data_IF_944663426553
#
_entry.id   IF_944663426553
#
_cell.length_a   1.000
_cell.length_b   1.000
_cell.length_c   1.000
_cell.angle_alpha   90.00
_cell.angle_beta   90.00
_cell.angle_gamma   90.00
#
_symmetry.space_group_name_H-M   'P 1'
#
loop_
_entity.id
_entity.type
_entity.pdbx_description
1 polymer ?
#
# COMPACT_ATOMS: atom_id res chain seq x y z
N UNK A 1 -4.92 18.50 -2.95
CA UNK A 1 -5.49 17.08 -3.48
C UNK A 1 -4.66 16.20 -2.13
N UNK A 2 -4.92 14.82 -2.09
CA UNK A 2 -4.63 14.13 -0.87
C UNK A 2 -3.36 13.49 -1.56
N UNK A 3 -2.58 13.47 -0.77
CA UNK A 3 -0.96 12.62 -0.98
C UNK A 3 -1.25 11.12 -0.52
N UNK A 4 0.01 10.69 -0.89
CA UNK A 4 0.18 9.39 -0.07
C UNK A 4 0.75 9.09 0.99
N UNK A 5 1.60 10.33 1.34
CA UNK A 5 1.43 10.95 2.81
C UNK A 5 0.64 10.40 4.38
N UNK A 6 -0.02 11.79 3.71
CA UNK A 6 -0.92 12.41 4.23
C UNK A 6 -1.93 10.58 4.96
N UNK A 7 -2.15 10.02 3.45
CA UNK A 7 -3.40 8.55 3.57
C UNK A 7 -2.29 7.56 5.01
N UNK A 8 -1.13 7.96 4.89
CA UNK A 8 -0.47 6.99 5.89
C UNK A 8 -0.08 7.42 7.28
N UNK A 9 -0.62 9.06 7.29
CA UNK A 9 -0.36 9.50 8.77
C UNK A 9 -1.85 10.02 9.39
N UNK A 10 -2.71 9.54 8.39
CA UNK A 10 -4.11 9.28 8.74
C UNK A 10 -4.59 7.75 9.07
N UNK A 11 -3.90 7.12 8.20
CA UNK A 11 -3.60 5.27 8.77
C UNK A 11 -2.43 5.03 10.07
N UNK A 12 -1.55 5.56 10.55
CA UNK A 12 -1.13 6.02 12.17
C UNK A 12 -2.08 6.47 12.65
N UNK A 13 -2.42 7.68 12.54
CA UNK A 13 -3.45 7.92 13.94
C UNK A 13 -4.82 7.28 13.94
N UNK A 14 -5.35 6.37 12.99
CA UNK A 14 -6.08 5.12 13.17
C UNK A 14 -5.73 3.61 13.86
N UNK A 15 -4.16 3.43 13.39
CA UNK A 15 -3.99 2.08 14.02
C UNK A 15 -3.53 2.67 15.54
N UNK A 16 -3.61 3.72 15.97
CA UNK A 16 -3.76 4.31 17.85
C UNK A 16 -4.54 4.09 18.22
N UNK A 17 -5.74 3.99 17.35
CA UNK A 17 -7.50 3.63 18.24
C UNK A 17 -7.38 2.33 19.19
N UNK A 18 -8.77 2.13 19.80
CA UNK A 18 -8.74 1.17 20.66
C UNK A 18 -10.04 0.50 20.57
N UNK A 19 -10.44 0.60 19.16
CA UNK A 19 -11.53 -0.22 18.23
C UNK A 19 -11.56 -0.88 16.57
N UNK A 20 -11.97 -2.05 16.56
CA UNK A 20 -11.86 -2.66 15.75
C UNK A 20 -12.18 -2.40 14.70
N UNK A 21 -13.02 -1.06 14.34
CA UNK A 21 -13.10 -0.60 12.89
C UNK A 21 -12.00 0.59 12.82
N UNK A 22 -11.25 1.42 13.90
CA UNK A 22 -10.23 1.48 13.60
C UNK A 22 -9.21 1.21 13.20
N UNK A 23 -8.88 0.04 13.42
CA UNK A 23 -7.67 -0.91 12.89
C UNK A 23 -8.22 -1.26 11.49
N UNK A 24 -9.63 -1.57 11.19
CA UNK A 24 -9.77 -1.39 9.90
C UNK A 24 -9.56 -0.33 8.80
N UNK A 25 -10.30 0.38 9.52
CA UNK A 25 -9.89 1.77 9.08
C UNK A 25 -8.59 2.25 8.63
N UNK A 26 -7.86 1.80 9.76
CA UNK A 26 -6.35 1.85 9.39
C UNK A 26 -5.09 1.34 8.43
N UNK A 27 -5.46 -0.14 8.38
CA UNK A 27 -4.99 -0.82 7.24
C UNK A 27 -5.75 -0.63 5.79
N UNK A 28 -7.08 0.05 5.56
CA UNK A 28 -7.57 0.43 4.15
C UNK A 28 -6.78 1.63 3.95
N UNK A 29 -6.33 2.33 5.17
CA UNK A 29 -5.99 3.74 4.83
C UNK A 29 -4.21 3.43 4.60
N UNK A 30 -3.74 2.58 5.37
CA UNK A 30 -2.12 2.16 4.88
C UNK A 30 -2.00 1.50 3.70
N UNK A 31 -2.91 0.92 3.39
CA UNK A 31 -2.69 -0.03 1.96
C UNK A 31 -2.61 0.97 0.65
N UNK A 32 -4.31 1.89 0.77
CA UNK A 32 -4.36 2.97 -0.43
C UNK A 32 -2.67 3.91 -0.17
N UNK A 33 -2.31 4.53 0.67
CA UNK A 33 -1.07 5.16 0.97
C UNK A 33 0.08 4.47 0.14
N UNK A 34 0.20 3.11 0.20
CA UNK A 34 1.16 2.17 -0.37
C UNK A 34 0.60 2.06 -2.02
N UNK A 35 -0.48 1.60 -1.83
CA UNK A 35 -0.77 1.97 -3.70
C UNK A 35 -0.45 3.00 -4.46
N UNK A 36 -0.51 4.47 -3.98
CA UNK A 36 -0.65 5.11 -4.73
C UNK A 36 0.92 5.37 -4.33
N UNK A 37 1.38 5.56 -3.64
CA UNK A 37 3.38 5.80 -3.65
C UNK A 37 3.73 4.83 -4.57
N UNK A 38 3.51 3.51 -4.86
CA UNK A 38 3.70 2.66 -5.71
C UNK A 38 3.09 2.87 -7.52
N UNK A 39 2.10 3.48 -7.42
CA UNK A 39 1.82 3.94 -8.82
C UNK A 39 2.73 4.90 -9.24
N UNK A 40 3.20 5.92 -8.32
CA UNK A 40 4.54 7.02 -8.46
C UNK A 40 5.16 6.50 -9.05
N UNK A 41 5.75 5.30 -8.38
CA UNK A 41 7.15 4.51 -8.50
C UNK A 41 7.08 4.17 -9.67
N UNK A 42 5.58 3.39 -10.15
CA UNK A 42 5.66 2.86 -11.70
C UNK A 42 5.58 3.93 -12.94
N UNK A 43 4.92 4.57 -12.42
CA UNK A 43 5.03 5.88 -13.47
C UNK A 43 6.25 6.59 -13.89
N UNK A 44 6.81 6.74 -12.38
CA UNK A 44 8.30 7.41 -12.44
C UNK A 44 9.28 5.87 -13.74
N UNK A 45 9.47 4.84 -13.50
CA UNK A 45 9.57 3.07 -14.12
C UNK A 45 9.49 3.07 -15.21
N UNK A 46 8.20 3.95 -15.69
CA UNK A 46 7.98 3.34 -17.15
C UNK A 46 6.71 2.33 -17.21
N UNK A 47 6.35 1.82 -15.92
CA UNK A 47 5.71 0.58 -15.68
C UNK A 47 4.17 0.66 -16.20
N UNK A 48 3.38 0.08 -17.55
CA UNK A 48 2.10 0.94 -17.96
C UNK A 48 1.19 0.94 -16.79
N UNK A 49 0.39 1.42 -16.55
CA UNK A 49 -1.03 0.92 -16.50
C UNK A 49 -1.66 0.21 -16.83
N UNK A 50 -2.16 -1.09 -16.10
CA UNK A 50 -2.96 -1.64 -17.48
C UNK A 50 -4.17 -1.26 -17.75
N UNK A 51 -5.11 -1.16 -19.13
CA UNK A 51 -6.15 -0.41 -19.24
C UNK A 51 -7.03 -1.31 -19.10
N UNK A 52 -7.44 -2.50 -18.68
CA UNK A 52 -8.66 -3.74 -18.52
C UNK A 52 -8.61 -4.65 -17.17
N UNK A 53 -7.49 -4.61 -16.30
CA UNK A 53 -7.63 -5.30 -15.03
C UNK A 53 -8.13 -4.51 -14.20
N UNK A 54 -8.14 -5.32 -13.20
CA UNK A 54 -8.30 -4.50 -11.88
C UNK A 54 -7.08 -3.79 -11.63
N UNK A 55 -7.12 -2.07 -11.17
CA UNK A 55 -6.16 -1.83 -11.33
C UNK A 55 -4.75 -1.93 -10.32
N UNK A 56 -5.45 -2.56 -9.12
CA UNK A 56 -4.47 -2.95 -8.30
C UNK A 56 -3.51 -4.19 -8.37
N UNK A 57 -4.31 -5.00 -9.23
CA UNK A 57 -3.90 -6.43 -9.41
C UNK A 57 -2.21 -6.53 -10.66
N UNK A 58 -2.85 -5.38 -11.53
CA UNK A 58 -1.90 -5.04 -12.58
C UNK A 58 -0.30 -3.97 -11.78
N UNK A 59 -1.01 -3.47 -11.23
CA UNK A 59 0.25 -2.32 -10.42
C UNK A 59 1.29 -3.74 -9.78
N UNK A 60 0.83 -4.16 -8.71
CA UNK A 60 0.95 -5.15 -7.90
C UNK A 60 2.13 -6.14 -9.18
N UNK A 61 1.62 -6.72 -10.40
CA UNK A 61 2.11 -7.48 -11.32
C UNK A 61 3.42 -7.23 -12.06
N UNK A 62 3.31 -5.63 -12.21
CA UNK A 62 3.89 -4.87 -12.93
C UNK A 62 4.89 -4.44 -12.46
N UNK A 63 4.87 -4.27 -11.10
CA UNK A 63 5.89 -4.37 -10.44
C UNK A 63 6.79 -5.58 -9.90
N UNK A 64 6.03 -6.83 -9.62
CA UNK A 64 6.57 -8.06 -9.59
C UNK A 64 7.38 -8.70 -10.46
N UNK A 65 6.70 -8.45 -11.65
CA UNK A 65 7.50 -8.84 -12.54
C UNK A 65 8.78 -8.17 -13.59
N UNK A 66 9.05 -6.52 -12.91
CA UNK A 66 9.65 -5.70 -13.46
C UNK A 66 11.03 -6.42 -13.05
N UNK A 67 12.14 -6.50 -14.47
CA UNK A 67 13.07 -6.57 -13.88
C UNK A 67 14.12 -6.04 -13.03
N UNK A 68 14.31 -4.72 -13.42
CA UNK A 68 14.75 -3.42 -12.68
C UNK A 68 14.39 -2.29 -12.57
N UNK A 69 14.71 -2.00 -11.28
CA UNK A 69 15.96 -2.29 -10.37
C UNK A 69 15.13 -3.80 -9.61
N UNK A 70 15.63 -4.45 -8.90
CA UNK A 70 15.21 -5.59 -8.10
C UNK A 70 14.34 -5.07 -7.12
N UNK A 71 14.55 -3.84 -6.79
CA UNK A 71 13.59 -2.92 -5.35
C UNK A 71 12.29 -2.96 -5.78
N UNK A 72 11.56 -3.01 -7.26
CA UNK A 72 10.28 -3.14 -7.74
C UNK A 72 9.87 -4.21 -6.92
N UNK A 73 10.31 -5.20 -7.59
CA UNK A 73 9.82 -6.63 -7.47
C UNK A 73 9.69 -7.11 -6.02
N UNK A 74 10.30 -6.36 -4.68
CA UNK A 74 10.02 -5.99 -3.46
C UNK A 74 9.26 -5.51 -3.14
N UNK A 75 8.75 -4.50 -3.98
CA UNK A 75 7.43 -3.46 -3.63
C UNK A 75 6.05 -4.40 -3.76
N UNK A 76 6.13 -4.98 -4.97
CA UNK A 76 5.19 -5.40 -5.70
C UNK A 76 4.56 -6.33 -4.65
N UNK A 77 5.88 -7.31 -4.20
CA UNK A 77 5.00 -8.60 -3.11
C UNK A 77 4.83 -7.83 -1.50
N UNK A 78 5.28 -7.13 -0.74
CA UNK A 78 4.81 -5.97 0.22
C UNK A 78 3.85 -5.59 -0.15
N UNK A 79 3.03 -4.84 -1.18
CA UNK A 79 1.98 -4.19 -1.63
C UNK A 79 1.11 -5.65 -1.79
N UNK A 80 0.76 -6.78 -2.07
CA UNK A 80 0.39 -8.10 -2.35
C UNK A 80 -0.68 -8.36 -0.88
N UNK A 81 0.95 -8.41 -0.22
CA UNK A 81 0.80 -8.29 0.83
C UNK A 81 0.19 -7.83 1.60
N UNK A 82 -0.17 -6.23 1.75
CA UNK A 82 -0.69 -5.05 2.28
C UNK A 82 -2.31 -4.98 1.45
N UNK A 83 -2.64 -5.67 0.18
CA UNK A 83 -3.84 -5.91 -0.30
C UNK A 83 -4.62 -7.07 0.39
N UNK A 84 -4.12 -8.31 0.86
CA UNK A 84 -4.77 -9.08 0.80
C UNK A 84 -5.22 -8.86 2.25
N UNK A 85 -4.78 -8.11 3.16
CA UNK A 85 -5.22 -7.70 4.80
C UNK A 85 -6.22 -7.00 4.27
N UNK A 86 -6.32 -5.52 3.38
CA UNK A 86 -6.92 -4.79 3.14
C UNK A 86 -8.20 -5.61 3.01
N UNK A 87 -8.19 -6.50 1.74
CA UNK A 87 -9.79 -7.02 1.96
C UNK A 87 -10.47 -8.02 2.86
N UNK A 88 -9.43 -8.24 3.47
CA UNK A 88 -9.99 -8.76 5.02
C UNK A 88 -10.70 -7.53 5.88
N UNK A 89 -10.09 -6.48 5.90
CA UNK A 89 -10.34 -5.43 6.79
C UNK A 89 -11.88 -4.34 5.74
N UNK A 90 -11.38 -4.37 4.84
CA UNK A 90 -13.12 -3.87 4.28
C UNK A 90 -14.31 -4.54 3.88
N UNK A 91 -13.88 -5.86 3.74
CA UNK A 91 -15.26 -6.67 3.07
C UNK A 91 -15.51 -7.91 4.37
N UNK A 92 -14.24 -8.26 5.30
CA UNK A 92 -14.81 -9.32 6.26
C UNK A 92 -15.40 -8.92 7.16
N UNK A 93 -16.08 -7.85 7.49
CA UNK A 93 -16.76 -7.33 8.31
C UNK A 93 -17.49 -8.23 9.64
N UNK A 94 -17.75 -9.44 9.24
CA UNK A 94 -17.63 -10.47 10.21
C UNK A 94 -16.82 -11.02 11.08
N UNK A 95 -16.29 -11.22 10.39
CA UNK A 95 -14.27 -12.00 11.22
C UNK A 95 -14.13 -11.01 12.12
N UNK A 96 -13.44 -10.87 13.06
CA UNK A 96 -13.09 -10.31 13.79
C UNK A 96 -11.30 -10.17 13.76
N UNK A 97 -10.96 -8.65 13.43
CA UNK A 97 -9.91 -7.72 13.14
C UNK A 97 -9.08 -6.96 14.08
N UNK A 98 -7.96 -7.66 14.37
CA UNK A 98 -7.08 -7.21 15.41
C UNK A 98 -6.32 -6.24 15.08
N UNK A 99 -5.69 -5.95 16.17
CA UNK A 99 -5.21 -4.56 16.23
C UNK A 99 -3.18 -4.76 15.51
N UNK A 100 -3.00 -6.07 15.67
CA UNK A 100 -1.58 -6.58 15.74
C UNK A 100 -2.05 -6.42 13.91
N UNK A 101 -2.73 -6.85 13.22
CA UNK A 101 -2.67 -6.52 11.69
C UNK A 101 -2.73 -5.18 11.15
N UNK A 102 -3.27 -4.41 11.91
CA UNK A 102 -3.31 -3.02 11.07
C UNK A 102 -2.01 -2.25 11.71
N UNK A 103 -1.34 -2.69 12.66
CA UNK A 103 0.32 -2.60 12.96
C UNK A 103 1.13 -3.06 12.00
N UNK A 104 0.90 -4.30 11.22
CA UNK A 104 2.10 -5.08 10.48
C UNK A 104 1.33 -4.37 9.41
N UNK A 105 0.28 -3.93 8.62
CA UNK A 105 0.04 -3.00 7.30
C UNK A 105 0.85 -1.60 7.31
N UNK A 106 0.53 -0.91 8.31
CA UNK A 106 1.17 0.07 8.58
C UNK A 106 2.43 0.08 8.75
N UNK A 107 3.34 -0.71 9.54
CA UNK A 107 4.81 -1.19 8.93
C UNK A 107 5.23 -1.29 7.65
N UNK A 108 4.59 -2.60 7.31
CA UNK A 108 4.94 -2.98 5.74
C UNK A 108 4.97 -1.69 4.36
N UNK A 109 3.38 -0.92 4.97
CA UNK A 109 3.34 0.58 4.13
C UNK A 109 4.38 1.34 4.25
N UNK A 110 4.89 1.87 5.37
CA UNK A 110 6.28 2.56 6.15
C UNK A 110 7.61 2.14 5.56
N UNK A 111 7.72 0.59 5.21
CA UNK A 111 8.73 0.10 4.62
C UNK A 111 8.86 0.53 3.16
N UNK A 112 7.43 0.29 2.26
CA UNK A 112 7.12 0.48 0.93
C UNK A 112 7.72 1.96 0.75
N UNK A 113 7.65 2.69 1.68
CA UNK A 113 7.72 4.28 1.08
C UNK A 113 9.17 4.52 1.67
N UNK A 114 9.76 3.69 2.39
CA UNK A 114 11.35 4.13 2.37
C UNK A 114 12.43 3.29 1.57
N UNK A 115 11.80 2.15 1.06
CA UNK A 115 12.49 1.09 0.19
C UNK A 115 12.19 2.41 -1.53
N UNK A 116 10.90 3.01 -1.41
CA UNK A 116 11.22 3.78 -3.08
C UNK A 116 11.63 5.09 -2.69
N UNK A 117 11.78 5.41 -1.82
CA UNK A 117 12.05 7.00 -1.49
C UNK A 117 13.39 7.30 -3.12
N UNK A 118 14.01 6.00 -3.05
CA UNK A 118 14.79 6.67 -4.42
C UNK A 118 15.26 6.86 -5.67
N UNK A 119 13.42 6.09 -6.08
CA UNK A 119 12.86 5.88 -7.10
C UNK A 119 11.72 6.63 -7.44
N UNK A 120 11.17 7.43 -6.69
CA UNK A 120 10.28 8.78 -7.01
C UNK A 120 11.01 9.84 -6.83
N UNK A 121 11.40 10.64 -7.95
CA UNK A 121 12.35 12.05 -7.61
C UNK A 121 10.86 13.08 -6.71
N UNK A 122 11.00 13.09 -5.73
CA UNK A 122 10.32 14.14 -4.91
C UNK A 122 10.03 15.38 -5.96
N UNK A 123 9.47 15.33 -6.77
CA UNK A 123 8.52 16.91 -7.43
C UNK A 123 8.53 17.84 -6.79
N UNK A 124 9.44 19.22 -6.01
CA UNK A 124 9.57 20.27 -5.51
C UNK A 124 8.41 20.93 -6.49
#
# INVERSE_FOLDING_TARGET
MVTPDELLDAAAALAAGDREVDWRNATSRAYYAAFHRCRLVAAAEGIPEAGTQSAHASLIDGLTYHRNPPTLRGLGFMLKQCRTKRVVADYEIGAGFDRDVAHTVLADSRRIFDRSAGLVRLTQ
#
